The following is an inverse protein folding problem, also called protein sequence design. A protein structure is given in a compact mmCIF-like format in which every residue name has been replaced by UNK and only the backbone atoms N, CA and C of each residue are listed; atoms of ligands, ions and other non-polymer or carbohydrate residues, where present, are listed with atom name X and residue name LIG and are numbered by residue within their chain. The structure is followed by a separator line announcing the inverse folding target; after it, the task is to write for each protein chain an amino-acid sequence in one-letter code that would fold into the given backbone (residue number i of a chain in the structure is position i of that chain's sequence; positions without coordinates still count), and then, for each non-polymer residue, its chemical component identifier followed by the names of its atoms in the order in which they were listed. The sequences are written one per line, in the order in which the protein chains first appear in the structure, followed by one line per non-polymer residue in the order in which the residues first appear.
data_IF_333000076890
#
_entry.id   IF_333000076890
#
_cell.length_a   1.000
_cell.length_b   1.000
_cell.length_c   1.000
_cell.angle_alpha   90.00
_cell.angle_beta   90.00
_cell.angle_gamma   90.00
#
_symmetry.space_group_name_H-M   'P 1'
#
loop_
_entity.id
_entity.type
_entity.pdbx_description
1 polymer ?
#
# COMPACT_ATOMS: atom_id res chain seq x y z
N UNK A 1 8.47 37.01 -0.08
CA UNK A 1 7.48 35.73 0.07
C UNK A 1 7.21 36.19 1.61
N UNK A 2 5.31 35.95 1.82
CA UNK A 2 5.21 36.04 3.14
C UNK A 2 5.68 35.65 4.53
N UNK A 3 5.60 36.25 5.79
CA UNK A 3 6.08 35.07 6.48
C UNK A 3 5.48 33.94 6.77
N UNK A 4 3.70 34.28 6.45
CA UNK A 4 3.44 32.64 6.62
C UNK A 4 3.53 31.33 6.06
N UNK A 5 3.97 31.92 4.83
CA UNK A 5 4.36 30.45 3.56
C UNK A 5 5.80 30.00 4.41
N UNK A 6 6.41 30.96 5.02
CA UNK A 6 7.39 30.44 5.29
C UNK A 6 7.80 29.21 6.50
N UNK A 7 6.95 30.11 7.50
CA UNK A 7 6.44 28.80 8.52
C UNK A 7 5.81 27.82 8.19
N UNK A 8 4.90 27.92 7.38
CA UNK A 8 4.05 26.88 6.59
C UNK A 8 5.31 25.30 6.14
N UNK A 9 6.13 26.05 5.49
CA UNK A 9 7.29 25.27 4.54
C UNK A 9 8.02 24.57 5.68
N UNK A 10 8.01 25.38 6.49
CA UNK A 10 9.04 24.79 8.29
C UNK A 10 8.45 23.78 8.68
N UNK A 11 6.95 23.82 8.93
CA UNK A 11 6.76 22.65 9.38
C UNK A 11 6.23 21.44 8.26
N UNK A 12 6.24 21.77 7.44
CA UNK A 12 5.98 20.64 6.42
C UNK A 12 7.29 19.86 6.54
N UNK A 13 8.78 20.54 6.44
CA UNK A 13 9.48 20.09 6.29
C UNK A 13 10.59 19.21 7.39
N UNK A 14 9.62 19.80 8.62
CA UNK A 14 9.81 19.14 10.12
C UNK A 14 9.13 18.00 10.46
N UNK A 15 7.71 17.71 9.57
CA UNK A 15 6.98 16.67 9.98
C UNK A 15 7.12 15.59 8.82
N UNK A 16 7.94 15.93 7.81
CA UNK A 16 8.55 14.97 6.59
C UNK A 16 10.00 14.07 7.43
N UNK A 17 10.56 15.41 8.22
CA UNK A 17 11.29 14.85 8.52
C UNK A 17 11.76 14.03 9.45
N UNK A 18 10.49 14.28 10.53
CA UNK A 18 10.07 13.63 11.94
C UNK A 18 9.41 11.99 11.13
N UNK A 19 9.02 11.79 10.03
CA UNK A 19 8.60 10.90 9.47
C UNK A 19 9.25 9.82 8.64
N UNK A 20 10.60 10.46 7.99
CA UNK A 20 11.64 9.85 7.56
C UNK A 20 12.57 9.22 8.26
N UNK A 21 13.09 9.72 9.87
CA UNK A 21 13.82 9.35 10.78
C UNK A 21 12.86 7.96 11.54
N UNK A 22 11.54 8.27 11.47
CA UNK A 22 10.84 6.92 12.49
C UNK A 22 10.54 5.63 11.49
N UNK A 23 10.89 6.11 10.08
CA UNK A 23 10.47 4.62 8.93
C UNK A 23 12.16 4.02 9.72
N UNK A 24 12.79 5.20 9.21
CA UNK A 24 14.36 4.61 9.20
C UNK A 24 14.83 3.84 10.51
N UNK A 25 15.09 4.24 11.29
CA UNK A 25 14.56 3.72 13.33
C UNK A 25 13.62 2.06 12.88
N UNK A 26 12.73 2.58 12.98
CA UNK A 26 11.77 1.16 12.56
C UNK A 26 12.27 0.29 11.54
N UNK A 27 12.48 0.66 9.81
CA UNK A 27 13.51 -0.20 9.19
C UNK A 27 14.54 -1.15 9.75
N UNK A 28 15.91 -0.20 10.38
CA UNK A 28 16.49 -0.69 10.92
C UNK A 28 16.18 -1.81 12.27
N UNK A 29 15.67 -1.35 13.26
CA UNK A 29 15.46 -2.14 14.31
C UNK A 29 14.35 -2.25 15.19
N UNK A 30 13.36 -2.17 14.38
CA UNK A 30 11.87 -3.12 14.38
C UNK A 30 11.22 -1.42 15.47
N UNK A 31 9.85 -1.47 15.26
CA UNK A 31 9.16 -0.28 15.67
C UNK A 31 9.28 0.18 17.34
N UNK A 32 9.69 -1.37 17.81
CA UNK A 32 9.63 -0.97 19.57
C UNK A 32 10.98 0.41 19.95
N UNK A 33 11.82 0.12 18.90
CA UNK A 33 12.88 1.19 19.05
C UNK A 33 12.42 2.47 19.35
N UNK A 34 11.52 2.92 17.98
CA UNK A 34 10.71 4.39 17.95
C UNK A 34 10.18 4.45 18.84
N UNK A 35 10.57 5.61 19.69
CA UNK A 35 10.34 6.55 20.73
C UNK A 35 10.29 7.65 20.77
N UNK A 36 9.25 8.59 21.10
CA UNK A 36 9.30 10.25 20.81
C UNK A 36 10.74 10.77 21.37
N UNK A 37 11.54 10.52 22.43
CA UNK A 37 12.66 10.40 22.82
C UNK A 37 13.77 10.21 21.83
N UNK A 38 13.74 8.97 21.46
CA UNK A 38 14.70 8.83 20.34
C UNK A 38 14.73 9.52 19.12
N UNK A 39 13.31 9.80 18.85
CA UNK A 39 13.22 10.23 17.57
C UNK A 39 13.38 12.17 17.47
N UNK A 40 13.37 12.67 19.07
CA UNK A 40 13.54 13.98 19.41
C UNK A 40 15.16 13.91 19.53
N UNK A 41 15.83 13.18 19.75
CA UNK A 41 16.91 12.99 19.81
C UNK A 41 18.14 12.83 18.57
N UNK A 42 17.03 12.04 17.51
CA UNK A 42 18.08 11.87 16.40
C UNK A 42 17.89 13.23 15.09
N UNK A 43 16.82 13.98 15.39
CA UNK A 43 16.54 14.92 14.61
C UNK A 43 16.98 16.45 15.08
N UNK A 44 17.82 16.11 16.39
CA UNK A 44 18.31 17.19 17.07
C UNK A 44 17.41 18.55 17.65
N UNK A 45 15.69 18.37 17.76
CA UNK A 45 14.91 18.80 18.35
C UNK A 45 14.25 18.11 19.79
N UNK A 46 13.34 19.22 20.32
CA UNK A 46 12.61 19.09 21.66
C UNK A 46 11.60 17.98 21.47
N UNK A 47 11.69 17.23 22.50
CA UNK A 47 10.02 16.89 22.59
C UNK A 47 8.56 17.26 22.40
N UNK A 48 8.57 18.21 23.18
CA UNK A 48 7.22 19.38 22.68
C UNK A 48 7.59 19.63 21.61
N UNK A 49 8.58 19.71 20.59
CA UNK A 49 8.64 19.99 19.54
C UNK A 49 7.78 18.89 18.16
N UNK A 50 8.11 17.63 18.76
CA UNK A 50 7.71 16.37 18.53
C UNK A 50 5.96 16.29 18.46
N UNK A 51 6.05 16.97 19.47
CA UNK A 51 4.34 17.03 20.23
C UNK A 51 3.10 17.90 19.90
N UNK A 52 3.89 18.97 18.83
CA UNK A 52 2.98 20.02 18.21
C UNK A 52 3.13 19.50 16.30
N UNK A 53 3.64 18.18 16.53
CA UNK A 53 3.30 17.43 15.01
C UNK A 53 2.68 16.29 15.21
N UNK A 54 2.41 15.36 15.98
CA UNK A 54 2.44 14.65 16.47
C UNK A 54 1.76 13.96 17.70
N UNK A 55 0.55 13.58 18.33
CA UNK A 55 0.10 13.24 20.00
C UNK A 55 0.91 12.17 20.39
N UNK A 56 1.44 11.80 19.59
CA UNK A 56 2.20 10.44 19.85
C UNK A 56 2.60 9.13 18.69
N UNK A 57 2.94 8.02 19.40
CA UNK A 57 3.64 6.89 18.23
C UNK A 57 3.22 6.47 17.78
N UNK A 58 1.36 6.23 17.61
CA UNK A 58 0.23 5.69 16.67
C UNK A 58 0.17 6.57 15.77
N UNK A 59 0.21 8.06 15.98
CA UNK A 59 -0.17 8.77 15.33
C UNK A 59 0.96 8.73 14.40
N UNK A 60 2.32 8.65 14.24
CA UNK A 60 3.38 8.88 13.79
C UNK A 60 3.47 7.23 12.96
N UNK A 61 3.00 6.24 12.96
CA UNK A 61 2.93 5.12 12.92
C UNK A 61 2.25 4.87 11.56
N UNK A 62 0.55 5.88 12.01
CA UNK A 62 -0.66 5.93 11.25
C UNK A 62 0.10 6.82 9.92
N UNK A 63 0.56 7.92 9.91
CA UNK A 63 1.26 8.79 9.29
C UNK A 63 2.26 7.79 7.93
N UNK A 64 3.34 7.33 8.88
CA UNK A 64 3.92 6.19 7.99
C UNK A 64 3.22 5.37 7.01
N UNK A 65 1.91 4.99 7.62
CA UNK A 65 1.69 3.25 7.27
C UNK A 65 0.55 4.11 6.04
N UNK A 66 0.49 6.12 5.73
CA UNK A 66 -0.41 6.21 4.98
C UNK A 66 0.02 6.85 3.63
N UNK A 67 1.81 7.10 4.39
CA UNK A 67 2.86 7.14 2.91
C UNK A 67 3.38 5.92 2.43
N UNK A 68 3.39 5.13 3.13
CA UNK A 68 3.60 3.87 2.58
C UNK A 68 2.86 3.08 1.80
N UNK A 69 1.11 3.81 1.75
CA UNK A 69 0.41 3.37 0.55
C UNK A 69 -0.04 4.64 -0.21
N UNK A 70 0.38 5.58 -0.36
CA UNK A 70 1.02 6.30 -1.53
C UNK A 70 1.88 5.72 -2.04
N UNK A 71 3.08 5.51 -1.55
CA UNK A 71 4.08 5.12 -2.47
C UNK A 71 3.91 3.86 -3.10
N UNK A 72 3.19 2.80 -2.81
CA UNK A 72 3.09 1.04 -3.09
C UNK A 72 2.03 1.67 -4.27
N UNK A 73 0.90 2.72 -4.56
CA UNK A 73 0.43 3.25 -5.28
C UNK A 73 0.74 3.65 -6.21
N UNK A 74 1.63 4.33 -6.00
CA UNK A 74 2.78 4.81 -7.49
C UNK A 74 3.40 3.93 -7.84
N UNK A 75 3.59 3.09 -6.94
CA UNK A 75 4.37 1.81 -7.77
C UNK A 75 3.41 0.68 -8.93
N UNK A 76 2.95 0.35 -8.11
CA UNK A 76 1.46 -0.41 -8.75
C UNK A 76 0.80 0.24 -9.79
N UNK A 77 0.16 1.58 -9.94
CA UNK A 77 0.05 2.57 -11.02
C UNK A 77 1.28 2.31 -12.15
N UNK A 78 2.60 2.30 -11.88
CA UNK A 78 3.70 2.91 -12.73
C UNK A 78 4.19 0.98 -13.57
N UNK A 79 4.11 -0.01 -12.44
CA UNK A 79 4.48 -1.54 -13.18
C UNK A 79 2.90 -2.07 -14.02
N UNK A 80 2.00 -1.75 -13.76
CA UNK A 80 0.20 -1.79 -14.25
C UNK A 80 1.01 -1.37 -15.61
N UNK A 81 1.12 0.01 -15.87
CA UNK A 81 1.07 0.89 -17.20
C UNK A 81 1.97 -0.32 -18.36
N UNK A 82 3.30 0.16 -17.71
CA UNK A 82 4.36 -0.83 -18.41
C UNK A 82 3.82 -2.34 -18.24
N UNK A 83 3.47 -3.12 -17.45
CA UNK A 83 2.94 -4.55 -17.81
C UNK A 83 1.87 -4.67 -19.19
N UNK A 84 1.05 -3.68 -19.45
CA UNK A 84 0.11 -3.36 -19.98
C UNK A 84 0.55 -2.80 -21.42
N UNK A 85 1.70 -1.86 -21.57
CA UNK A 85 2.29 -1.92 -22.30
C UNK A 85 3.35 -3.24 -23.13
N UNK A 86 3.46 -3.88 -22.59
CA UNK A 86 4.51 -5.17 -22.30
C UNK A 86 4.07 -6.26 -22.91
N UNK A 87 2.49 -6.61 -22.41
CA UNK A 87 1.87 -8.04 -22.75
C UNK A 87 0.26 -7.72 -22.42
N UNK A 88 -0.38 -6.55 -22.45
CA UNK A 88 -1.79 -6.57 -21.68
C UNK A 88 -2.00 -7.17 -20.42
N UNK A 89 -3.11 -7.31 -20.52
CA UNK A 89 -3.47 -7.78 -18.95
C UNK A 89 -2.71 -8.72 -17.95
N UNK A 90 -2.63 -9.70 -18.58
CA UNK A 90 -1.75 -11.18 -18.05
C UNK A 90 -0.48 -10.11 -17.36
N UNK A 91 0.42 -9.73 -18.45
CA UNK A 91 1.48 -8.88 -18.25
C UNK A 91 1.11 -7.82 -16.87
N UNK A 92 0.46 -7.27 -17.16
CA UNK A 92 0.01 -6.09 -16.34
C UNK A 92 -0.51 -6.39 -14.88
N UNK A 93 -0.74 -7.87 -14.58
CA UNK A 93 -1.33 -8.45 -13.27
C UNK A 93 -0.62 -8.86 -12.86
N UNK A 94 1.03 -9.66 -13.39
CA UNK A 94 2.12 -10.33 -13.38
C UNK A 94 2.98 -8.53 -12.47
N UNK A 95 2.87 -7.72 -13.51
CA UNK A 95 3.94 -6.84 -12.92
C UNK A 95 3.32 -6.03 -11.84
N UNK A 96 1.69 -5.89 -11.34
CA UNK A 96 1.46 -5.23 -10.23
C UNK A 96 1.50 -6.01 -9.21
N UNK A 97 1.48 -7.91 -9.23
CA UNK A 97 1.69 -8.63 -8.11
C UNK A 97 3.25 -8.33 -7.69
N UNK A 98 4.17 -8.51 -8.86
CA UNK A 98 5.64 -8.73 -8.09
C UNK A 98 5.60 -7.37 -7.62
N UNK A 99 5.18 -6.09 -7.93
CA UNK A 99 5.53 -4.68 -7.32
C UNK A 99 5.05 -4.90 -6.10
N UNK A 100 3.99 -5.38 -5.74
CA UNK A 100 3.52 -5.30 -4.45
C UNK A 100 4.11 -6.30 -3.46
N UNK A 101 4.61 -7.44 -4.04
CA UNK A 101 5.24 -8.46 -3.37
C UNK A 101 6.66 -7.57 -2.97
N UNK A 102 6.99 -7.01 -3.87
CA UNK A 102 8.57 -6.50 -3.84
C UNK A 102 8.80 -5.00 -3.37
N UNK A 103 7.50 -4.36 -3.09
CA UNK A 103 7.48 -2.94 -1.72
C UNK A 103 7.65 -3.29 -0.65
N UNK A 104 6.99 -4.92 0.04
CA UNK A 104 6.29 -5.81 1.14
C UNK A 104 7.87 -6.29 1.69
N UNK A 105 8.70 -6.77 0.83
CA UNK A 105 10.33 -7.26 0.99
C UNK A 105 11.01 -6.11 1.25
N UNK A 106 11.21 -4.98 0.65
CA UNK A 106 11.70 -4.33 0.70
C UNK A 106 11.86 -2.66 1.74
N UNK A 107 10.37 -3.34 2.05
CA UNK A 107 10.25 -1.83 3.35
C UNK A 107 9.11 -2.66 4.14
N UNK A 108 9.80 -3.78 4.97
CA UNK A 108 8.86 -4.50 5.83
C UNK A 108 8.57 -3.53 7.11
N UNK A 109 9.21 -2.85 8.00
CA UNK A 109 8.53 -1.86 8.77
C UNK A 109 7.15 -1.13 8.43
N UNK A 110 7.66 -0.69 7.18
CA UNK A 110 5.94 0.10 6.60
C UNK A 110 5.41 -0.37 6.02
N UNK A 111 5.36 -1.78 5.75
CA UNK A 111 4.48 -2.50 5.31
C UNK A 111 3.84 -3.19 6.50
N UNK A 112 4.58 -3.49 8.07
CA UNK A 112 4.11 -3.81 9.47
C UNK A 112 2.97 -2.57 9.68
N UNK A 113 3.66 -1.29 9.46
CA UNK A 113 2.79 -0.35 9.94
C UNK A 113 0.92 -0.02 9.19
N UNK A 114 1.49 -0.54 7.95
CA UNK A 114 0.40 -0.27 7.14
C UNK A 114 -0.55 -1.32 7.61
N UNK A 115 -0.42 -2.89 7.73
CA UNK A 115 -1.01 -3.36 7.93
C UNK A 115 -1.01 -4.34 9.33
N UNK A 116 -0.25 -4.47 10.71
CA UNK A 116 0.22 -5.39 10.98
C UNK A 116 0.04 -4.47 12.69
N UNK A 117 0.05 -3.34 12.50
CA UNK A 117 0.69 -3.04 13.82
C UNK A 117 -0.91 -1.87 13.99
N UNK A 118 -1.38 -1.78 15.17
CA UNK A 118 -2.64 -1.36 15.51
C UNK A 118 -2.78 0.32 15.14
N UNK A 119 -3.19 0.73 13.88
CA UNK A 119 -3.61 2.16 13.71
C UNK A 119 -5.08 2.24 14.00
N UNK A 120 -5.45 3.88 14.12
CA UNK A 120 -6.59 4.48 14.10
C UNK A 120 -6.90 4.58 12.34
N UNK A 121 -6.35 3.87 11.46
CA UNK A 121 -6.97 3.66 10.48
C UNK A 121 -8.05 2.77 10.03
N UNK A 122 -8.71 3.09 9.60
CA UNK A 122 -10.30 2.56 9.16
C UNK A 122 -10.47 2.13 7.46
N UNK A 123 -10.06 0.74 7.52
CA UNK A 123 -10.19 0.13 6.24
C UNK A 123 -11.90 -0.42 5.24
N UNK A 124 -11.80 -0.42 3.94
CA UNK A 124 -12.99 -0.78 3.39
C UNK A 124 -14.54 -0.29 3.87
N UNK A 125 -14.20 1.41 3.95
CA UNK A 125 -15.37 2.05 4.41
C UNK A 125 -15.60 3.06 3.49
N UNK A 126 -16.54 3.60 2.90
CA UNK A 126 -16.28 5.21 2.10
C UNK A 126 -15.79 6.61 3.16
N UNK A 127 -15.29 6.22 4.39
CA UNK A 127 -14.36 7.22 5.36
C UNK A 127 -12.44 6.60 5.02
N UNK A 128 -12.63 5.48 4.28
CA UNK A 128 -11.02 5.17 4.41
C UNK A 128 -10.13 5.97 4.07
N UNK A 129 -9.10 6.59 4.30
CA UNK A 129 -8.47 7.52 4.09
C UNK A 129 -7.83 7.43 2.34
N UNK A 130 -7.69 8.27 1.22
CA UNK A 130 -7.59 8.48 0.35
C UNK A 130 -6.11 7.69 -0.33
N UNK A 131 -5.01 7.11 0.15
CA UNK A 131 -4.19 7.03 0.09
C UNK A 131 -4.32 4.93 -0.06
N UNK A 132 -5.29 4.59 0.89
CA UNK A 132 -5.65 3.14 1.22
C UNK A 132 -6.39 2.96 0.31
N UNK A 133 -7.65 3.87 -0.46
CA UNK A 133 -8.46 3.73 -1.29
C UNK A 133 -7.50 3.47 -3.11
N UNK A 134 -7.37 4.60 -3.33
CA UNK A 134 -5.93 4.41 -4.39
C UNK A 134 -5.23 2.99 -4.22
N UNK A 135 -4.65 2.63 -3.52
CA UNK A 135 -3.85 1.27 -3.51
C UNK A 135 -4.95 0.32 -4.09
N UNK A 136 -5.93 0.16 -3.23
CA UNK A 136 -6.74 -0.85 -3.68
C UNK A 136 -7.85 -0.60 -4.55
N UNK A 137 -7.53 0.65 -5.31
CA UNK A 137 -8.01 1.02 -6.98
C UNK A 137 -7.45 0.73 -7.96
N UNK A 138 -6.32 0.13 -7.97
CA UNK A 138 -5.01 0.43 -8.76
C UNK A 138 -5.31 -1.25 -8.73
N UNK A 139 -5.61 -2.30 -8.04
CA UNK A 139 -5.14 -3.44 -8.23
C UNK A 139 -7.17 -3.78 -8.36
N UNK A 140 -8.02 -3.35 -8.31
CA UNK A 140 -9.39 -3.08 -8.30
C UNK A 140 -9.44 -3.09 -10.38
N UNK A 141 -9.10 -2.03 -10.74
CA UNK A 141 -8.71 -1.37 -11.81
C UNK A 141 -7.89 -2.43 -12.72
N UNK A 142 -6.88 -2.92 -12.37
CA UNK A 142 -5.98 -4.19 -13.29
C UNK A 142 -7.18 -4.95 -13.29
N UNK A 143 -7.85 -5.51 -12.44
CA UNK A 143 -8.97 -6.68 -13.09
C UNK A 143 -10.01 -6.64 -13.71
N UNK A 144 -10.32 -5.53 -13.87
CA UNK A 144 -11.52 -4.77 -14.37
C UNK A 144 -11.25 -4.83 -16.06
N UNK A 145 -9.84 -4.43 -16.53
CA UNK A 145 -9.44 -4.64 -17.69
C UNK A 145 -9.55 -6.03 -18.37
N UNK A 146 -10.21 -6.54 -19.65
CA UNK A 146 -10.44 -7.26 -20.06
C UNK A 146 -12.18 -7.96 -19.86
N UNK A 147 -12.41 -7.72 -19.01
CA UNK A 147 -14.36 -7.81 -19.17
C UNK A 147 -15.11 -7.69 -19.96
N UNK A 148 -14.67 -6.32 -20.44
CA UNK A 148 -15.33 -5.66 -21.72
C UNK A 148 -14.73 -6.37 -23.17
N UNK A 149 -13.97 -7.06 -23.02
CA UNK A 149 -13.79 -7.72 -24.23
C UNK A 149 -14.46 -9.10 -24.47
N UNK A 150 -14.70 -9.61 -23.39
CA UNK A 150 -15.57 -10.87 -23.11
C UNK A 150 -16.99 -10.84 -23.57
N UNK A 151 -17.57 -9.58 -23.06
CA UNK A 151 -18.82 -9.30 -22.61
C UNK A 151 -19.80 -9.11 -24.15
N UNK A 152 -19.23 -8.98 -24.84
CA UNK A 152 -19.94 -8.06 -26.11
C UNK A 152 -20.67 -8.96 -26.66
N UNK A 153 -20.94 -10.73 -26.92
CA UNK A 153 -21.80 -11.10 -27.72
C UNK A 153 -22.57 -12.24 -26.75
N UNK A 154 -23.39 -11.47 -25.64
CA UNK A 154 -24.35 -12.35 -25.54
C UNK A 154 -24.84 -11.80 -23.93
N UNK A 155 -25.28 -10.95 -24.16
CA UNK A 155 -26.34 -10.56 -22.52
C UNK A 155 -27.74 -9.31 -22.92
N UNK A 156 -28.59 -10.54 -23.10
CA UNK A 156 -29.58 -8.92 -22.72
C UNK A 156 -30.41 -8.48 -21.49
N UNK A 157 -30.21 -7.12 -21.77
CA UNK A 157 -30.16 -6.30 -20.67
C UNK A 157 -31.72 -6.81 -19.62
N UNK A 158 -30.86 -6.23 -18.55
CA UNK A 158 -31.98 -6.01 -17.35
C UNK A 158 -31.40 -6.57 -16.18
N UNK A 159 -30.51 -5.67 -15.20
CA UNK A 159 -30.21 -5.67 -13.67
C UNK A 159 -29.04 -6.71 -13.45
N UNK A 160 -27.98 -6.41 -14.15
CA UNK A 160 -26.87 -7.07 -14.26
C UNK A 160 -25.44 -6.21 -13.33
N UNK A 161 -25.99 -5.09 -13.37
CA UNK A 161 -24.88 -3.72 -12.94
C UNK A 161 -24.36 -3.86 -11.63
N UNK A 162 -25.04 -4.21 -10.37
CA UNK A 162 -24.89 -4.37 -9.34
C UNK A 162 -24.31 -5.44 -9.04
N UNK A 163 -24.79 -6.79 -9.54
CA UNK A 163 -23.82 -8.03 -9.40
C UNK A 163 -22.85 -8.27 -9.83
N UNK A 164 -22.39 -7.54 -10.91
CA UNK A 164 -21.07 -7.52 -11.92
C UNK A 164 -20.41 -6.60 -10.75
N UNK A 165 -20.68 -5.48 -10.25
CA UNK A 165 -19.40 -4.93 -9.68
C UNK A 165 -19.22 -5.60 -8.59
N UNK A 166 -20.50 -6.32 -7.40
CA UNK A 166 -19.99 -6.71 -5.97
C UNK A 166 -18.50 -8.24 -6.87
N UNK A 167 -19.02 -8.59 -8.02
CA UNK A 167 -18.20 -9.68 -7.98
C UNK A 167 -16.62 -9.15 -8.42
N UNK A 168 -16.81 -7.70 -8.98
CA UNK A 168 -15.23 -7.26 -9.10
C UNK A 168 -14.60 -6.87 -7.59
N UNK A 169 -15.55 -6.22 -6.85
CA UNK A 169 -14.54 -5.93 -5.71
C UNK A 169 -14.33 -7.44 -4.67
N UNK A 170 -15.39 -8.30 -4.51
CA UNK A 170 -14.83 -9.60 -4.03
C UNK A 170 -13.27 -10.18 -4.49
N UNK A 171 -13.65 -10.64 -6.01
CA UNK A 171 -12.34 -10.48 -6.68
C UNK A 171 -11.45 -10.05 -6.46
N UNK A 172 -11.22 -8.65 -6.41
CA UNK A 172 -9.83 -7.19 -5.67
C UNK A 172 -9.88 -8.13 -4.33
N UNK A 173 -10.31 -7.61 -3.29
CA UNK A 173 -10.22 -8.30 -2.23
C UNK A 173 -9.89 -9.63 -1.72
N UNK A 174 -10.12 -10.76 -2.93
CA UNK A 174 -9.25 -12.02 -2.66
C UNK A 174 -7.83 -12.06 -3.14
N UNK A 175 -7.43 -11.18 -4.46
CA UNK A 175 -6.40 -10.65 -5.45
C UNK A 175 -5.08 -10.43 -4.07
N UNK A 176 -5.73 -9.17 -3.23
CA UNK A 176 -5.33 -8.41 -2.40
C UNK A 176 -5.12 -9.31 -1.04
N UNK A 177 -5.83 -10.40 -1.03
CA UNK A 177 -5.48 -11.08 0.59
C UNK A 177 -4.22 -12.19 -0.16
N UNK A 178 -4.35 -12.37 -1.03
CA UNK A 178 -3.57 -13.75 -1.66
C UNK A 178 -2.23 -13.11 -1.79
N UNK A 179 -1.94 -11.75 -2.11
CA UNK A 179 -0.78 -11.04 -2.53
C UNK A 179 -0.16 -10.84 -0.49
N UNK A 180 -1.40 -10.46 0.20
CA UNK A 180 -0.91 -10.36 1.36
C UNK A 180 -0.96 -11.04 2.11
N UNK A 181 -1.10 -12.48 1.85
CA UNK A 181 -0.32 -13.69 2.26
C UNK A 181 0.44 -14.47 1.92
N UNK A 182 0.58 -14.02 0.55
CA UNK A 182 2.20 -14.13 0.16
C UNK A 182 3.12 -13.57 0.80
N UNK A 183 2.66 -12.20 0.69
CA UNK A 183 3.61 -11.21 1.06
C UNK A 183 4.44 -11.94 3.24
N UNK A 184 3.57 -11.91 3.91
CA UNK A 184 3.12 -12.32 5.26
C UNK A 184 4.27 -13.77 5.25
N UNK A 185 3.55 -14.28 4.75
CA UNK A 185 4.20 -15.97 4.75
C UNK A 185 5.46 -15.96 4.09
N UNK A 186 6.49 -15.80 3.37
CA UNK A 186 7.58 -15.15 3.06
C UNK A 186 8.46 -14.34 3.78
N UNK A 187 8.13 -13.26 4.19
CA UNK A 187 8.61 -12.63 5.36
C UNK A 187 8.72 -13.43 7.01
N UNK A 188 7.91 -14.34 6.98
CA UNK A 188 7.90 -15.15 8.02
C UNK A 188 8.37 -16.83 7.59
N UNK A 189 9.22 -16.73 6.90
CA UNK A 189 9.44 -17.92 6.39
C UNK A 189 9.07 -18.94 6.25
N UNK A 190 8.04 -18.90 6.18
CA UNK A 190 6.67 -19.93 5.94
C UNK A 190 6.38 -20.83 4.70
N UNK A 191 7.01 -20.06 3.96
CA UNK A 191 6.59 -20.73 2.49
C UNK A 191 8.12 -21.55 1.92
N UNK A 192 8.31 -22.63 0.94
CA UNK A 192 8.93 -22.96 0.47
C UNK A 192 9.92 -22.20 -0.33
N UNK A 193 10.85 -22.47 0.09
CA UNK A 193 11.96 -21.33 -1.31
C UNK A 193 12.06 -21.84 -2.71
N UNK A 194 12.21 -20.25 -3.43
CA UNK A 194 12.56 -20.77 -4.85
C UNK A 194 11.11 -21.12 -5.56
N UNK A 195 10.04 -20.84 -5.08
CA UNK A 195 8.90 -21.25 -5.67
C UNK A 195 8.00 -19.76 -5.75
N UNK A 196 8.43 -18.64 -5.62
CA UNK A 196 7.91 -17.49 -5.75
C UNK A 196 7.08 -16.84 -6.92
N UNK A 197 8.15 -16.77 -8.13
CA UNK A 197 7.46 -16.55 -9.74
C UNK A 197 6.22 -18.33 -10.04
N UNK A 198 6.44 -19.16 -10.04
CA UNK A 198 5.88 -20.31 -9.46
C UNK A 198 4.40 -19.86 -9.49
N UNK A 199 4.09 -19.61 -8.05
CA UNK A 199 3.20 -19.10 -6.83
C UNK A 199 2.40 -17.71 -7.81
N UNK A 200 3.29 -16.81 -8.36
CA UNK A 200 2.58 -15.87 -8.72
C UNK A 200 2.27 -16.26 -10.06
N UNK A 201 2.51 -17.14 -11.06
CA UNK A 201 1.83 -17.41 -12.29
C UNK A 201 0.32 -18.10 -12.11
N UNK A 202 0.49 -19.17 -10.69
CA UNK A 202 -0.57 -19.41 -11.01
C UNK A 202 -1.46 -18.50 -10.29
N UNK A 203 -1.18 -17.62 -9.27
CA UNK A 203 -1.97 -16.94 -8.79
C UNK A 203 -2.64 -15.76 -9.79
N UNK A 204 -1.94 -15.29 -10.80
CA UNK A 204 -2.15 -14.87 -11.85
C UNK A 204 -3.01 -15.41 -13.11
N UNK A 205 -3.37 -16.48 -13.08
CA UNK A 205 -3.67 -17.45 -14.03
C UNK A 205 -4.81 -17.87 -13.77
N UNK A 206 -5.54 -18.01 -12.55
CA UNK A 206 -6.79 -17.98 -11.64
C UNK A 206 -7.70 -16.98 -11.89
N UNK A 207 -7.21 -15.60 -12.35
CA UNK A 207 -7.67 -14.66 -12.27
C UNK A 207 -8.08 -14.06 -14.04
N UNK A 208 -7.23 -14.69 -14.54
CA UNK A 208 -7.29 -14.48 -16.25
C UNK A 208 -8.57 -15.75 -16.89
#
# INVERSE_FOLDING_TARGET
MPQHQRRDRQRADRHRLILATARQIAEAEGWDAVTTRRLAEAIEYSQPVLYSHFAGKDEIVAAVALDGFAELTESLRTQRAAGTDAGGRVAALTAVARAYLGFAAAHPAVYAAMFTLHTALTFATPQSPEPLRDAFGVLRDCLAEGRSESGAEGRAAGGAEGSDQGDLESRTELFWAALHGLATLTAGQRLRPGLADERLELLVGQLT
#
